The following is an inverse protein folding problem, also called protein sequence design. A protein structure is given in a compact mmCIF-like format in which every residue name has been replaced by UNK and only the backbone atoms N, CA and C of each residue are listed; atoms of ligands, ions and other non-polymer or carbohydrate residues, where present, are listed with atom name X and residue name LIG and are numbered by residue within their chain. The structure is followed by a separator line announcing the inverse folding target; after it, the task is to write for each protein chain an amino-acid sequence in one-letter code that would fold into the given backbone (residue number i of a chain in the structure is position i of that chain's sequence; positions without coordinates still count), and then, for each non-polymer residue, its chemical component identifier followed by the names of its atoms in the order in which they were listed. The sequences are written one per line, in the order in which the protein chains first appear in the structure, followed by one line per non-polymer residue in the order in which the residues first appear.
data_IF_452152453163
#
_entry.id   IF_452152453163
#
_cell.length_a   1.000
_cell.length_b   1.000
_cell.length_c   1.000
_cell.angle_alpha   90.00
_cell.angle_beta   90.00
_cell.angle_gamma   90.00
#
_symmetry.space_group_name_H-M   'P 1'
#
loop_
_entity.id
_entity.type
_entity.pdbx_description
1 polymer ?
#
# COMPACT_ATOMS: atom_id res chain seq x y z
N UNK A 1 -28.13 2.93 0.90
CA UNK A 1 -27.27 2.68 -0.10
C UNK A 1 -27.87 2.20 -1.05
N UNK A 2 -27.89 2.26 -2.66
CA UNK A 2 -28.44 1.89 -3.63
C UNK A 2 -27.13 0.89 -4.04
N UNK A 3 -27.45 -0.31 -3.52
CA UNK A 3 -26.66 -1.74 -3.77
C UNK A 3 -27.46 -3.18 -4.52
N UNK A 4 -28.48 -2.73 -4.40
CA UNK A 4 -29.79 -3.75 -4.94
C UNK A 4 -30.41 -2.75 -5.89
N UNK A 5 -30.73 -3.75 -6.94
CA UNK A 5 -31.84 -3.53 -7.92
C UNK A 5 -33.26 -4.53 -7.25
N UNK A 6 -34.03 -4.21 -7.73
CA UNK A 6 -35.32 -4.69 -7.25
C UNK A 6 -36.06 -5.09 -8.79
N UNK A 7 -36.03 -6.42 -8.78
CA UNK A 7 -36.35 -6.78 -10.27
C UNK A 7 -37.85 -8.12 -10.15
N UNK A 8 -38.50 -8.40 -11.05
CA UNK A 8 -39.80 -9.22 -10.69
C UNK A 8 -39.39 -10.83 -10.31
N UNK A 9 -37.91 -10.93 -10.31
CA UNK A 9 -37.44 -12.53 -10.29
C UNK A 9 -36.48 -12.45 -8.89
N UNK A 10 -36.79 -10.70 -8.60
CA UNK A 10 -36.20 -10.97 -7.03
C UNK A 10 -34.94 -9.95 -7.30
N UNK A 11 -34.08 -10.03 -6.02
CA UNK A 11 -33.00 -8.95 -5.82
C UNK A 11 -31.61 -8.84 -6.87
N UNK A 12 -31.59 -8.00 -8.06
CA UNK A 12 -29.90 -8.15 -8.23
C UNK A 12 -29.10 -7.20 -7.47
N UNK A 13 -27.76 -7.85 -7.36
CA UNK A 13 -26.37 -7.29 -7.01
C UNK A 13 -26.06 -6.11 -7.85
N UNK A 14 -26.03 -4.61 -7.29
CA UNK A 14 -24.86 -4.46 -8.73
C UNK A 14 -23.64 -4.32 -8.25
N UNK A 15 -23.06 -4.03 -9.44
CA UNK A 15 -21.42 -4.41 -9.78
C UNK A 15 -20.33 -3.62 -8.69
N UNK A 16 -20.80 -2.01 -8.23
CA UNK A 16 -20.11 -1.40 -7.00
C UNK A 16 -20.80 -2.46 -5.83
N UNK A 17 -21.59 -3.08 -5.84
CA UNK A 17 -21.17 -3.79 -4.22
C UNK A 17 -20.17 -5.12 -4.50
N UNK A 18 -20.14 -5.63 -5.75
CA UNK A 18 -19.21 -6.49 -5.99
C UNK A 18 -17.92 -6.00 -5.87
N UNK A 19 -17.54 -4.97 -6.25
CA UNK A 19 -16.02 -4.10 -6.17
C UNK A 19 -15.91 -3.41 -4.43
N UNK A 20 -17.12 -2.89 -3.90
CA UNK A 20 -16.88 -2.09 -2.61
C UNK A 20 -16.58 -3.72 -1.20
N UNK A 21 -17.45 -4.16 -1.65
CA UNK A 21 -17.89 -5.55 -0.23
C UNK A 21 -17.75 -7.14 -0.63
N UNK A 22 -16.99 -7.45 -1.68
CA UNK A 22 -16.63 -8.91 -1.67
C UNK A 22 -15.37 -9.49 -1.88
N UNK A 23 -15.22 -10.07 -1.01
CA UNK A 23 -13.54 -10.29 -0.72
C UNK A 23 -12.56 -11.03 -2.09
N UNK A 24 -13.55 -11.74 -2.81
CA UNK A 24 -13.02 -12.06 -4.39
C UNK A 24 -13.58 -11.23 -5.62
N UNK A 25 -13.45 -10.08 -6.13
CA UNK A 25 -14.39 -9.60 -6.98
C UNK A 25 -13.96 -9.94 -8.55
N UNK A 26 -12.26 -10.32 -8.54
CA UNK A 26 -11.92 -11.33 -9.50
C UNK A 26 -12.81 -12.19 -10.30
N UNK A 27 -13.91 -12.80 -9.62
CA UNK A 27 -14.66 -13.91 -10.15
C UNK A 27 -15.85 -12.93 -10.85
N UNK A 28 -15.88 -11.69 -10.51
CA UNK A 28 -16.73 -10.86 -11.60
C UNK A 28 -16.26 -10.60 -12.20
N UNK A 29 -15.18 -9.74 -12.25
CA UNK A 29 -14.43 -9.16 -12.66
C UNK A 29 -12.84 -9.74 -12.63
N UNK A 30 -12.35 -10.05 -14.08
CA UNK A 30 -11.26 -10.76 -14.03
C UNK A 30 -9.88 -9.75 -13.55
N UNK A 31 -9.12 -10.37 -12.94
CA UNK A 31 -7.79 -9.57 -13.01
C UNK A 31 -8.29 -8.36 -12.20
N UNK A 32 -8.89 -8.31 -11.36
CA UNK A 32 -9.35 -7.38 -10.39
C UNK A 32 -7.91 -7.79 -8.79
N UNK A 33 -7.17 -7.32 -9.75
CA UNK A 33 -6.05 -7.23 -8.55
C UNK A 33 -5.00 -6.23 -8.70
N UNK A 34 -4.25 -5.72 -7.88
CA UNK A 34 -2.69 -5.05 -8.21
C UNK A 34 -1.79 -6.15 -8.42
N UNK A 35 -1.08 -5.66 -9.00
CA UNK A 35 0.50 -6.49 -9.48
C UNK A 35 1.90 -5.51 -8.91
N UNK A 36 2.80 -5.96 -8.23
CA UNK A 36 4.05 -4.96 -7.83
C UNK A 36 5.63 -6.21 -8.54
N UNK A 37 6.10 -5.36 -9.44
CA UNK A 37 7.31 -5.74 -9.97
C UNK A 37 8.10 -4.50 -9.24
N UNK A 38 9.49 -5.55 -8.68
CA UNK A 38 10.73 -4.53 -8.32
C UNK A 38 11.79 -4.93 -9.07
N UNK A 39 12.38 -4.19 -9.98
CA UNK A 39 13.70 -4.58 -10.63
C UNK A 39 14.90 -3.54 -9.90
N UNK A 40 15.26 -4.14 -8.86
CA UNK A 40 16.51 -3.49 -8.09
C UNK A 40 17.45 -2.62 -9.07
N UNK A 41 18.06 -3.17 -10.00
CA UNK A 41 18.64 -2.22 -11.12
C UNK A 41 18.15 -1.93 -12.23
N UNK A 42 16.96 -1.52 -12.09
CA UNK A 42 15.85 -0.93 -13.91
C UNK A 42 16.22 -2.57 -14.67
N UNK A 43 14.57 -2.39 -15.34
CA UNK A 43 13.95 -3.49 -15.96
C UNK A 43 15.08 -3.13 -17.56
N UNK A 44 15.87 -2.50 -17.64
CA UNK A 44 16.82 -2.17 -19.08
C UNK A 44 18.02 -2.61 -18.80
N UNK A 45 18.63 -2.44 -17.47
CA UNK A 45 19.93 -3.00 -17.05
C UNK A 45 20.27 -4.63 -16.85
N UNK A 46 18.88 -4.62 -15.86
CA UNK A 46 19.15 -6.41 -15.40
C UNK A 46 17.72 -6.55 -15.45
N UNK A 47 16.98 -7.12 -16.56
CA UNK A 47 15.11 -7.32 -16.67
C UNK A 47 15.38 -8.50 -16.33
N UNK A 48 15.97 -9.95 -16.02
CA UNK A 48 16.01 -11.01 -15.60
C UNK A 48 16.29 -10.96 -13.44
N UNK A 49 16.60 -10.04 -13.33
CA UNK A 49 16.60 -9.75 -11.25
C UNK A 49 15.45 -8.90 -11.27
N UNK A 50 14.20 -8.86 -11.31
CA UNK A 50 13.01 -8.77 -10.71
C UNK A 50 12.74 -9.45 -9.80
N UNK A 51 11.99 -9.04 -8.78
CA UNK A 51 10.96 -9.49 -7.71
C UNK A 51 9.44 -9.12 -7.64
N UNK A 52 8.99 -10.21 -8.06
CA UNK A 52 7.06 -10.60 -8.14
C UNK A 52 6.90 -10.14 -6.78
N UNK A 53 5.71 -9.22 -6.45
CA UNK A 53 5.02 -9.61 -5.29
C UNK A 53 3.90 -10.40 -5.60
N UNK A 54 3.60 -11.00 -4.43
CA UNK A 54 1.91 -11.93 -4.72
C UNK A 54 1.07 -10.81 -4.52
N UNK A 55 -0.17 -11.12 -5.98
CA UNK A 55 -0.67 -10.05 -6.68
C UNK A 55 -1.61 -9.68 -5.03
N UNK A 56 -2.43 -8.74 -4.74
CA UNK A 56 -2.96 -7.98 -3.78
C UNK A 56 -4.70 -8.02 -4.73
N UNK A 57 -5.45 -9.07 -3.50
CA UNK A 57 -6.60 -8.95 -4.12
C UNK A 57 -7.47 -8.46 -2.79
N UNK A 58 -8.77 -8.01 -3.21
CA UNK A 58 -9.68 -7.92 -2.64
C UNK A 58 -10.80 -7.31 -2.75
N UNK A 59 -12.11 -6.81 -2.27
CA UNK A 59 -12.64 -5.50 -2.84
C UNK A 59 -12.10 -3.64 -2.90
N UNK A 60 -12.28 -3.22 -3.69
CA UNK A 60 -11.38 -2.17 -3.60
C UNK A 60 -10.80 -1.16 -2.70
N UNK A 61 -11.25 -0.87 -1.83
CA UNK A 61 -10.82 -0.17 -0.57
C UNK A 61 -9.75 -1.25 0.10
N UNK A 62 -9.82 -2.53 -0.01
CA UNK A 62 -8.88 -3.13 0.48
C UNK A 62 -7.33 -3.65 -0.23
N UNK A 63 -7.91 -3.11 -1.45
CA UNK A 63 -6.52 -3.15 -2.49
C UNK A 63 -6.10 -2.08 -2.09
N UNK A 64 -6.64 -0.79 -2.24
CA UNK A 64 -5.83 0.52 -1.79
C UNK A 64 -5.18 0.64 -0.57
N UNK A 65 -5.62 0.01 0.46
CA UNK A 65 -4.98 0.29 1.61
C UNK A 65 -3.60 -1.20 1.47
N UNK A 66 -4.19 -2.20 1.47
CA UNK A 66 -2.55 -3.07 1.35
C UNK A 66 -1.81 -2.98 0.24
N UNK A 67 -2.05 -2.21 -0.86
CA UNK A 67 -0.91 -1.42 -1.82
C UNK A 67 0.30 -0.73 -1.51
N UNK A 68 -0.82 0.47 -0.66
CA UNK A 68 -0.41 1.73 0.09
C UNK A 68 0.12 1.04 1.01
N UNK A 69 0.07 0.21 2.03
CA UNK A 69 1.01 -0.47 3.00
C UNK A 69 1.96 -1.14 2.49
N UNK A 70 1.70 -1.66 1.47
CA UNK A 70 3.13 -2.45 1.10
C UNK A 70 3.82 -1.49 0.58
N UNK A 71 3.77 -0.33 0.15
CA UNK A 71 4.78 0.86 -0.66
C UNK A 71 4.98 1.64 0.63
N UNK A 72 4.21 2.09 1.53
CA UNK A 72 4.96 2.54 2.92
C UNK A 72 5.86 1.87 3.27
N UNK A 73 5.56 0.24 3.79
CA UNK A 73 6.74 -0.70 4.65
C UNK A 73 7.75 -0.33 3.91
N UNK A 74 7.58 -0.70 2.40
CA UNK A 74 9.02 -1.66 1.80
C UNK A 74 9.73 -0.64 1.33
N UNK A 75 8.99 0.42 0.14
CA UNK A 75 9.61 1.48 -1.02
C UNK A 75 9.84 2.69 -0.44
N UNK A 76 8.99 3.27 0.63
CA UNK A 76 9.07 4.94 0.69
C UNK A 76 10.45 4.79 1.81
N UNK A 77 11.09 5.38 1.25
CA UNK A 77 12.44 5.82 2.15
C UNK A 77 12.54 7.19 2.67
N UNK A 78 13.30 7.70 4.08
CA UNK A 78 13.14 8.50 4.39
C UNK A 78 14.76 8.95 4.22
N UNK A 79 14.96 10.13 4.12
CA UNK A 79 16.65 10.17 3.68
C UNK A 79 16.69 11.75 4.65
N UNK A 80 17.91 11.95 5.09
CA UNK A 80 18.11 13.19 6.01
C UNK A 80 19.05 13.77 4.77
N UNK A 81 19.01 14.47 3.84
CA UNK A 81 19.83 15.29 3.46
C UNK A 81 20.26 16.57 4.13
N UNK A 82 21.58 17.00 4.12
CA UNK A 82 22.31 18.47 4.77
C UNK A 82 22.96 19.19 3.68
N UNK A 83 22.00 19.96 3.20
CA UNK A 83 22.50 20.41 2.16
C UNK A 83 23.82 21.52 2.65
N UNK A 84 25.08 21.86 1.65
CA UNK A 84 26.05 22.68 1.87
C UNK A 84 26.07 24.23 2.46
N UNK A 85 25.06 24.62 1.82
CA UNK A 85 24.86 26.48 1.80
C UNK A 85 24.26 26.32 3.37
N UNK A 86 23.38 25.36 4.07
CA UNK A 86 22.59 25.45 5.15
C UNK A 86 22.67 24.25 6.42
N UNK A 87 23.18 25.03 7.37
CA UNK A 87 23.33 24.31 8.66
C UNK A 87 22.08 23.44 9.56
N UNK A 88 20.78 23.90 8.72
CA UNK A 88 19.75 22.73 9.04
C UNK A 88 19.64 21.54 7.96
N UNK A 89 19.54 20.25 8.48
CA UNK A 89 19.03 18.93 7.91
C UNK A 89 17.39 19.60 7.14
N UNK A 90 17.51 18.72 5.67
CA UNK A 90 16.24 18.47 5.17
C UNK A 90 15.81 17.39 5.33
N UNK A 91 14.29 17.08 5.51
CA UNK A 91 14.10 15.86 5.27
C UNK A 91 13.56 15.53 3.69
N UNK A 92 13.75 14.57 3.36
CA UNK A 92 13.15 14.21 2.07
C UNK A 92 12.81 12.45 2.18
N UNK A 93 11.72 12.25 0.94
CA UNK A 93 11.60 11.25 0.80
C UNK A 93 12.13 10.78 -0.59
N UNK A 94 12.32 9.40 -1.14
CA UNK A 94 12.67 8.91 -2.48
C UNK A 94 11.01 9.12 -3.08
N UNK A 95 9.78 9.02 -2.69
CA UNK A 95 8.53 9.22 -3.32
C UNK A 95 7.98 9.99 -2.10
N UNK A 96 6.72 10.63 -2.26
CA UNK A 96 5.95 11.25 -1.37
C UNK A 96 4.94 10.73 -1.50
N UNK A 97 4.46 10.30 -0.20
CA UNK A 97 3.32 9.04 0.23
C UNK A 97 2.14 9.60 -0.52
N UNK A 98 1.72 10.39 -0.21
CA UNK A 98 0.81 11.40 -1.00
C UNK A 98 0.26 11.46 -2.19
N UNK A 99 1.72 11.61 -3.37
CA UNK A 99 1.26 11.21 -4.26
C UNK A 99 1.22 9.87 -5.18
N UNK A 100 2.13 9.05 -4.53
CA UNK A 100 1.52 7.55 -4.41
C UNK A 100 0.49 7.01 -3.77
N UNK A 101 -0.71 7.60 -3.15
CA UNK A 101 -1.67 7.54 -2.34
C UNK A 101 -2.63 7.98 -3.83
N UNK A 102 -2.38 9.20 -3.88
CA UNK A 102 -3.21 9.61 -5.13
C UNK A 102 -3.61 8.69 -6.61
N UNK A 103 -1.86 8.23 -6.68
CA UNK A 103 -1.71 7.68 -8.24
C UNK A 103 -2.63 6.15 -8.13
N UNK A 104 -2.63 5.66 -6.91
CA UNK A 104 -3.51 4.10 -6.80
C UNK A 104 -4.18 4.46 -6.83
N UNK A 105 -5.02 5.38 -5.69
CA UNK A 105 -6.50 5.50 -5.63
C UNK A 105 -6.75 5.78 -6.82
N UNK A 106 -6.47 6.52 -8.08
CA UNK A 106 -6.56 7.25 -9.18
C UNK A 106 -6.86 5.98 -10.14
N UNK A 107 -5.71 5.00 -10.71
CA UNK A 107 -5.18 3.50 -11.09
C UNK A 107 -6.54 2.35 -10.97
N UNK A 108 -7.18 2.48 -9.44
CA UNK A 108 -8.14 1.60 -8.97
C UNK A 108 -10.04 2.06 -9.46
N UNK A 109 -9.64 3.46 -9.34
CA UNK A 109 -11.10 4.16 -9.68
C UNK A 109 -11.33 4.32 -11.35
N UNK A 110 -10.36 4.94 -12.23
CA UNK A 110 -10.55 4.38 -13.29
C UNK A 110 -9.99 3.79 -14.02
N UNK A 111 -9.88 2.37 -13.57
CA UNK A 111 -9.52 1.54 -13.93
C UNK A 111 -10.94 0.74 -14.70
N UNK A 112 -10.51 0.63 -16.02
CA UNK A 112 -12.09 -0.21 -16.69
C UNK A 112 -12.21 -1.90 -16.10
N UNK A 113 -13.05 -1.81 -15.69
CA UNK A 113 -13.09 -3.39 -15.30
C UNK A 113 -13.31 -4.53 -15.89
N UNK A 114 -13.71 -4.05 -16.94
CA UNK A 114 -14.33 -5.03 -18.23
C UNK A 114 -13.06 -5.71 -18.95
N UNK A 115 -11.79 -5.14 -18.74
CA UNK A 115 -10.81 -5.40 -19.51
C UNK A 115 -10.51 -6.23 -18.54
N UNK A 116 -9.51 -7.20 -19.29
CA UNK A 116 -8.81 -8.13 -18.16
C UNK A 116 -7.46 -8.19 -18.17
N UNK A 117 -6.97 -6.67 -17.58
CA UNK A 117 -5.61 -6.49 -17.27
C UNK A 117 -5.34 -5.95 -16.09
N UNK A 118 -4.67 -6.64 -14.90
CA UNK A 118 -4.40 -5.87 -13.55
C UNK A 118 -4.06 -3.75 -13.56
N UNK A 119 -4.47 -3.67 -12.54
CA UNK A 119 -3.24 -2.79 -12.38
C UNK A 119 -2.00 -3.12 -11.95
N UNK A 120 -1.33 -2.55 -12.90
CA UNK A 120 0.63 -2.96 -12.96
C UNK A 120 1.14 -1.92 -12.20
N UNK A 121 2.03 -2.14 -11.20
CA UNK A 121 2.87 -1.05 -10.44
C UNK A 121 4.38 -1.75 -10.39
N UNK A 122 5.39 -1.02 -11.29
CA UNK A 122 6.76 -1.26 -11.63
C UNK A 122 7.25 -0.63 -10.44
N UNK A 123 8.71 -1.06 -10.23
CA UNK A 123 9.29 -0.09 -9.55
C UNK A 123 10.77 -0.40 -9.39
N UNK A 124 11.34 0.74 -9.67
CA UNK A 124 12.32 1.02 -10.80
C UNK A 124 13.62 1.61 -9.82
N UNK A 125 14.54 2.08 -10.05
CA UNK A 125 16.04 2.60 -9.16
C UNK A 125 15.73 4.14 -8.96
N UNK A 126 14.83 4.75 -10.49
CA UNK A 126 14.63 6.27 -10.90
C UNK A 126 13.27 6.29 -10.50
N UNK A 127 12.18 5.66 -10.63
CA UNK A 127 10.74 5.63 -10.96
C UNK A 127 9.94 4.51 -10.24
N UNK A 128 8.56 5.34 -10.38
CA UNK A 128 7.38 4.07 -9.84
C UNK A 128 6.78 4.29 -11.23
N UNK A 129 6.55 3.12 -11.67
CA UNK A 129 5.85 3.69 -13.11
C UNK A 129 4.23 2.58 -12.71
N UNK A 130 2.68 3.57 -12.66
CA UNK A 130 1.56 2.79 -11.97
C UNK A 130 0.88 3.11 -13.58
N UNK A 131 0.37 1.03 -14.11
CA UNK A 131 -0.28 1.08 -15.23
C UNK A 131 -1.80 0.98 -15.17
N UNK A 132 -2.86 1.23 -15.81
CA UNK A 132 -3.78 0.73 -15.57
C UNK A 132 -4.47 1.11 -16.80
N UNK A 133 -5.28 -0.08 -17.61
CA UNK A 133 -6.60 -0.42 -18.17
C UNK A 133 -7.66 0.68 -18.42
N UNK A 134 -7.84 1.54 -19.29
CA UNK A 134 -9.23 2.18 -19.42
C UNK A 134 -8.43 3.12 -19.28
N UNK A 135 -8.07 3.87 -20.51
CA UNK A 135 -7.62 5.20 -20.92
C UNK A 135 -8.48 6.61 -20.02
N UNK A 136 -7.48 7.54 -20.50
CA UNK A 136 -8.02 8.94 -20.04
C UNK A 136 -9.23 9.64 -21.25
N UNK A 137 -10.52 9.85 -20.87
CA UNK A 137 -11.44 9.86 -21.45
C UNK A 137 -11.21 10.87 -22.99
N UNK A 138 -11.90 10.73 -23.52
CA UNK A 138 -11.53 11.47 -25.67
C UNK A 138 -11.60 12.86 -25.40
N UNK A 139 -12.53 13.70 -24.07
CA UNK A 139 -12.69 15.35 -23.86
C UNK A 139 -11.44 15.57 -23.91
N UNK A 140 -10.57 15.32 -22.78
CA UNK A 140 -9.38 15.35 -22.32
C UNK A 140 -8.14 15.89 -23.17
N UNK A 141 -7.45 16.95 -23.73
CA UNK A 141 -6.53 17.23 -24.46
C UNK A 141 -5.53 16.73 -24.79
N UNK A 142 -4.58 16.13 -25.76
CA UNK A 142 -4.01 15.21 -25.58
C UNK A 142 -2.52 15.74 -25.09
N UNK A 143 -2.53 17.58 -25.18
CA UNK A 143 -1.63 18.29 -24.80
C UNK A 143 -1.58 18.12 -23.24
N UNK A 144 -2.66 18.20 -22.27
CA UNK A 144 -2.71 18.09 -21.09
C UNK A 144 -2.66 16.60 -20.80
N UNK A 145 -3.00 15.85 -21.29
CA UNK A 145 -2.24 14.54 -20.93
C UNK A 145 -0.66 14.64 -20.99
N UNK A 146 -0.04 14.98 -22.27
CA UNK A 146 1.20 15.13 -22.06
C UNK A 146 2.12 15.79 -21.18
N UNK A 147 1.24 17.29 -20.45
CA UNK A 147 2.23 17.72 -20.02
C UNK A 147 1.83 17.83 -18.57
N UNK A 148 1.34 16.72 -18.07
CA UNK A 148 0.52 15.98 -16.93
C UNK A 148 0.10 17.29 -16.29
N UNK A 149 -0.98 18.41 -16.77
CA UNK A 149 -1.76 18.98 -15.97
C UNK A 149 -2.73 18.55 -15.50
N UNK A 150 -3.95 19.37 -14.94
CA UNK A 150 -5.65 18.87 -14.33
C UNK A 150 -6.31 18.24 -15.73
N UNK A 151 -6.44 16.87 -15.74
CA UNK A 151 -7.22 16.36 -16.52
C UNK A 151 -8.51 16.09 -16.27
N UNK A 152 -9.25 17.27 -16.37
CA UNK A 152 -10.62 17.57 -16.64
C UNK A 152 -11.64 16.90 -17.28
N UNK A 153 -12.25 15.77 -16.52
CA UNK A 153 -13.33 15.17 -17.18
C UNK A 153 -14.42 14.74 -16.56
N UNK A 154 -15.95 15.48 -16.93
CA UNK A 154 -16.79 14.67 -16.21
C UNK A 154 -17.52 13.73 -16.44
N UNK A 155 -17.17 12.85 -16.97
CA UNK A 155 -17.74 11.05 -17.26
C UNK A 155 -16.40 10.49 -16.67
N UNK A 156 -17.12 9.65 -15.86
CA UNK A 156 -16.24 8.76 -14.69
C UNK A 156 -17.13 7.44 -15.15
N UNK A 157 -16.15 6.54 -15.84
CA UNK A 157 -16.59 4.89 -15.95
C UNK A 157 -17.24 4.40 -14.65
N UNK A 158 -16.85 4.54 -13.64
CA UNK A 158 -16.72 4.08 -12.20
C UNK A 158 -17.17 5.06 -11.59
N UNK A 159 -18.45 5.88 -11.48
CA UNK A 159 -18.82 6.81 -11.27
C UNK A 159 -19.51 6.77 -9.47
N UNK A 160 -20.06 5.35 -9.37
CA UNK A 160 -20.71 5.10 -7.99
C UNK A 160 -19.52 4.44 -7.11
N UNK A 161 -18.72 3.85 -8.30
CA UNK A 161 -17.32 3.42 -6.65
C UNK A 161 -16.59 5.02 -6.54
N UNK A 162 -16.90 6.06 -7.85
CA UNK A 162 -16.15 7.04 -6.66
C UNK A 162 -17.17 7.48 -5.45
N UNK A 163 -18.10 7.49 -5.73
CA UNK A 163 -19.14 7.99 -4.53
C UNK A 163 -18.59 7.73 -3.60
N UNK A 164 -18.86 6.06 -3.60
CA UNK A 164 -18.49 5.82 -2.45
C UNK A 164 -16.44 5.83 -1.38
N UNK A 165 -16.02 5.55 -2.52
CA UNK A 165 -14.39 6.17 -1.74
C UNK A 165 -14.11 7.41 -1.66
N UNK A 166 -15.52 8.34 -1.86
CA UNK A 166 -15.32 9.70 -1.60
C UNK A 166 -15.94 10.01 0.64
N UNK A 167 -16.84 8.76 0.22
CA UNK A 167 -17.28 8.52 1.22
C UNK A 167 -16.51 8.17 2.80
N UNK A 168 -15.48 7.61 1.69
CA UNK A 168 -14.50 6.95 2.88
C UNK A 168 -13.29 7.92 2.77
N UNK A 169 -13.20 9.00 2.62
CA UNK A 169 -12.12 9.44 2.50
C UNK A 169 -10.82 9.45 1.52
N UNK A 170 -10.83 8.90 0.57
CA UNK A 170 -10.16 8.19 -0.39
C UNK A 170 -9.80 8.75 -1.52
N UNK A 171 -11.02 9.39 -2.18
CA UNK A 171 -10.57 10.56 -2.92
C UNK A 171 -11.47 11.79 -3.09
N UNK A 172 -11.01 12.96 -3.24
CA UNK A 172 -11.86 14.01 -3.30
C UNK A 172 -12.86 14.04 -4.52
N UNK A 173 -12.49 13.64 -5.72
CA UNK A 173 -13.76 13.42 -7.28
C UNK A 173 -13.75 15.09 -7.61
N UNK A 174 -12.64 15.73 -7.46
CA UNK A 174 -12.58 17.17 -8.02
C UNK A 174 -11.67 17.30 -9.37
N UNK A 175 -11.21 16.24 -9.79
CA UNK A 175 -10.18 16.41 -11.08
C UNK A 175 -9.29 16.78 -10.56
N UNK A 176 -8.51 17.08 -8.97
CA UNK A 176 -7.31 17.67 -8.42
C UNK A 176 -5.92 16.50 -8.56
N UNK A 177 -6.61 15.13 -8.53
CA UNK A 177 -5.83 14.54 -8.72
C UNK A 177 -4.01 14.68 -8.92
N UNK A 178 -4.03 14.45 -10.48
CA UNK A 178 -2.79 15.21 -10.91
C UNK A 178 -2.16 16.08 -10.62
N UNK A 179 -2.96 18.20 -10.47
CA UNK A 179 -2.59 18.84 -9.12
C UNK A 179 -1.57 18.00 -8.01
N UNK A 180 -2.70 17.29 -7.45
CA UNK A 180 -2.35 17.08 -6.13
C UNK A 180 -0.48 16.02 -5.96
N UNK A 181 -0.80 15.25 -7.05
CA UNK A 181 0.26 14.77 -7.52
C UNK A 181 1.52 15.60 -7.76
N UNK A 182 1.47 16.08 -8.51
CA UNK A 182 2.54 17.49 -9.00
C UNK A 182 2.93 18.20 -7.60
N UNK A 183 1.60 18.60 -6.94
CA UNK A 183 2.37 19.60 -5.84
C UNK A 183 3.21 18.75 -4.96
N UNK A 184 2.57 17.36 -4.48
CA UNK A 184 3.96 16.83 -3.69
C UNK A 184 5.17 16.17 -4.05
N UNK A 185 5.24 16.15 -5.25
CA UNK A 185 6.65 16.03 -5.85
C UNK A 185 7.06 17.30 -5.70
N UNK A 186 6.44 18.16 -5.89
CA UNK A 186 7.28 19.71 -5.86
C UNK A 186 7.58 20.64 -4.29
N UNK A 187 6.94 20.05 -3.26
CA UNK A 187 7.30 20.06 -1.97
C UNK A 187 8.29 19.08 -1.22
N UNK A 188 8.01 17.91 -1.93
CA UNK A 188 9.27 16.98 -1.97
C UNK A 188 10.72 17.20 -2.44
N UNK A 189 10.52 18.47 -3.30
CA UNK A 189 11.60 18.64 -4.14
C UNK A 189 12.05 17.42 -5.14
N UNK A 190 11.15 16.67 -5.92
CA UNK A 190 11.30 15.69 -6.78
C UNK A 190 10.72 16.16 -8.01
N UNK A 191 11.27 15.55 -9.54
CA UNK A 191 11.04 15.47 -10.26
C UNK A 191 9.40 15.54 -10.24
N UNK A 192 8.75 16.79 -11.75
CA UNK A 192 7.43 16.19 -12.30
C UNK A 192 7.09 14.70 -12.83
N UNK A 193 5.97 14.28 -11.95
CA UNK A 193 5.58 13.25 -12.92
C UNK A 193 5.03 13.38 -14.52
N UNK A 194 4.94 12.46 -15.25
CA UNK A 194 4.83 11.96 -16.69
C UNK A 194 3.60 11.51 -16.81
N UNK A 195 2.81 11.38 -17.84
CA UNK A 195 1.57 10.32 -17.65
C UNK A 195 2.02 10.28 -19.91
N UNK A 196 1.52 9.03 -19.63
CA UNK A 196 1.54 8.24 -21.19
C UNK A 196 0.18 7.61 -21.39
N UNK A 197 -0.20 7.83 -22.70
CA UNK A 197 -1.53 6.99 -23.08
C UNK A 197 -0.76 6.90 -24.31
N UNK A 198 -1.76 5.63 -25.35
CA UNK A 198 -1.72 5.43 -26.60
C UNK A 198 -2.95 6.51 -27.26
N UNK A 199 -3.10 6.39 -28.62
CA UNK A 199 -4.06 7.59 -29.44
C UNK A 199 -5.33 6.97 -28.87
N UNK A 200 -5.69 5.34 -29.21
CA UNK A 200 -6.57 5.24 -28.95
C UNK A 200 -7.11 5.02 -27.14
N UNK A 201 -6.24 5.86 -26.66
CA UNK A 201 -6.85 5.78 -24.57
C UNK A 201 -7.13 4.42 -24.26
N UNK A 202 -6.46 3.50 -24.74
CA UNK A 202 -6.54 2.21 -23.93
C UNK A 202 -5.85 2.43 -22.81
N UNK A 203 -4.86 2.69 -22.70
CA UNK A 203 -4.22 2.44 -20.95
C UNK A 203 -4.06 4.06 -20.04
N UNK A 204 -3.94 4.31 -19.30
CA UNK A 204 -2.94 5.35 -18.32
C UNK A 204 -1.96 5.00 -17.56
N UNK A 205 -0.66 5.22 -18.12
CA UNK A 205 0.65 5.10 -17.41
C UNK A 205 0.99 6.68 -16.85
N UNK A 206 1.58 6.60 -15.16
CA UNK A 206 2.14 7.41 -14.81
C UNK A 206 3.15 7.14 -14.07
N UNK A 207 4.30 7.65 -14.60
CA UNK A 207 5.73 7.98 -13.63
C UNK A 207 5.73 8.91 -12.66
N UNK A 208 6.09 8.02 -11.99
CA UNK A 208 6.63 9.18 -10.81
C UNK A 208 8.11 8.71 -10.39
N UNK A 209 8.81 10.03 -10.30
CA UNK A 209 9.88 10.20 -10.41
C UNK A 209 10.41 10.09 -8.76
N UNK A 210 11.52 9.03 -8.52
CA UNK A 210 12.78 9.06 -7.41
C UNK A 210 12.91 10.51 -7.13
N UNK A 211 13.07 11.03 -6.09
CA UNK A 211 13.76 12.48 -5.79
C UNK A 211 15.47 12.42 -5.88
N UNK A 212 16.28 12.95 -6.40
CA UNK A 212 17.59 13.00 -6.68
C UNK A 212 18.32 12.84 -5.62
N UNK A 213 18.12 13.11 -4.44
CA UNK A 213 18.71 13.06 -3.72
C UNK A 213 19.04 11.13 -2.82
N UNK A 214 17.88 10.74 -3.22
CA UNK A 214 17.47 9.28 -2.79
C UNK A 214 18.02 8.31 -3.92
N UNK A 215 18.40 8.78 -5.49
CA UNK A 215 19.59 7.89 -6.50
C UNK A 215 20.39 7.10 -5.84
N UNK A 216 20.72 6.03 -6.59
CA UNK A 216 21.62 4.69 -5.66
C UNK A 216 21.40 4.04 -4.50
N UNK A 217 20.11 4.86 -3.92
CA UNK A 217 19.82 3.95 -2.78
C UNK A 217 19.18 3.03 -3.15
N UNK A 218 19.01 1.56 -2.51
CA UNK A 218 18.68 0.54 -2.74
C UNK A 218 17.40 0.35 -2.73
N UNK A 219 16.52 -0.11 -3.90
CA UNK A 219 15.07 0.16 -4.16
C UNK A 219 14.33 -0.06 -2.66
N UNK A 220 14.17 -1.57 -2.43
CA UNK A 220 13.34 -2.12 -1.06
C UNK A 220 14.26 -1.89 -0.09
N UNK A 221 13.61 -1.28 1.32
CA UNK A 221 14.72 -1.27 2.51
C UNK A 221 14.94 -2.65 3.00
N UNK A 222 16.25 -2.56 3.18
CA UNK A 222 16.60 -3.40 3.69
C UNK A 222 16.79 -3.46 5.34
N UNK A 223 15.94 -4.64 5.50
CA UNK A 223 15.87 -5.00 6.96
C UNK A 223 16.64 -4.89 7.99
N UNK A 224 17.93 -4.66 7.33
CA UNK A 224 18.92 -4.96 8.17
C UNK A 224 19.93 -3.59 8.52
N UNK A 225 19.54 -2.61 8.22
CA UNK A 225 20.02 -1.35 8.39
C UNK A 225 19.85 -0.05 9.52
N UNK A 226 18.34 -0.38 9.44
CA UNK A 226 17.40 0.22 10.73
C UNK A 226 17.42 0.02 11.90
N UNK A 227 18.60 -0.93 12.42
CA UNK A 227 18.30 -1.06 14.20
C UNK A 227 19.89 -0.78 14.12
N UNK A 228 20.05 1.29 14.49
CA UNK A 228 20.83 1.65 15.06
C UNK A 228 20.26 2.94 15.59
N UNK A 229 19.01 2.98 15.68
CA UNK A 229 18.80 3.74 16.96
C UNK A 229 17.66 3.50 18.16
N UNK A 230 17.80 3.61 19.37
CA UNK A 230 17.51 3.36 20.24
C UNK A 230 15.67 3.64 20.17
N UNK A 231 14.90 3.47 19.40
CA UNK A 231 13.53 3.33 19.84
C UNK A 231 13.22 2.31 20.68
N UNK A 232 12.93 1.77 21.93
CA UNK A 232 12.32 1.05 22.48
C UNK A 232 11.08 1.04 21.96
N UNK A 233 11.01 -0.66 20.55
CA UNK A 233 9.46 -0.62 20.66
C UNK A 233 8.36 -0.96 21.63
N UNK A 234 7.89 0.26 21.38
CA UNK A 234 6.33 -0.39 22.62
C UNK A 234 5.74 -1.46 22.07
N UNK A 235 5.33 -1.48 23.51
CA UNK A 235 4.77 -3.11 23.42
C UNK A 235 3.61 -2.96 23.16
N UNK A 236 2.45 -3.43 22.55
CA UNK A 236 1.40 -3.11 22.27
C UNK A 236 0.87 -3.61 23.19
N UNK A 237 -0.79 -2.99 23.45
CA UNK A 237 -1.57 -3.63 24.69
C UNK A 237 -1.75 -4.88 24.83
N UNK A 238 -1.49 -6.26 23.21
CA UNK A 238 -1.52 -7.38 23.92
C UNK A 238 -0.79 -7.91 24.32
N UNK A 239 0.29 -7.61 23.83
CA UNK A 239 1.70 -7.87 24.42
C UNK A 239 2.12 -7.07 25.75
N UNK A 240 1.77 -6.37 26.52
CA UNK A 240 1.49 -5.93 27.58
C UNK A 240 0.89 -6.43 28.48
N UNK A 241 -0.46 -6.69 28.20
CA UNK A 241 -1.38 -7.86 28.73
C UNK A 241 -0.71 -9.38 29.00
N UNK A 242 0.40 -9.97 27.73
CA UNK A 242 0.35 -11.25 27.80
C UNK A 242 1.66 -11.50 28.77
N UNK A 243 2.98 -10.14 28.86
CA UNK A 243 3.74 -10.13 29.61
C UNK A 243 3.43 -9.91 31.33
N UNK A 244 2.58 -9.32 31.61
CA UNK A 244 1.79 -8.80 33.10
C UNK A 244 1.21 -10.71 33.50
N UNK A 245 0.35 -11.42 32.27
CA UNK A 245 -0.31 -12.51 32.83
C UNK A 245 1.08 -13.69 32.97
N UNK A 246 1.60 -13.48 32.36
CA UNK A 246 3.40 -14.44 32.40
C UNK A 246 4.13 -13.82 33.57
N UNK A 247 4.02 -13.00 33.79
CA UNK A 247 4.66 -12.46 35.08
C UNK A 247 3.81 -12.52 36.45
N UNK A 248 2.52 -13.07 36.69
CA UNK A 248 1.79 -13.57 37.45
C UNK A 248 2.17 -15.00 38.01
N UNK A 249 2.27 -15.77 36.74
CA UNK A 249 2.30 -17.04 36.69
C UNK A 249 3.38 -17.95 35.44
N UNK A 250 4.53 -17.95 35.99
CA UNK A 250 5.49 -18.12 34.62
C UNK A 250 5.82 -19.58 34.22
N UNK A 251 4.30 -20.26 34.59
CA UNK A 251 4.30 -21.47 33.71
C UNK A 251 3.07 -21.76 33.05
N UNK A 252 2.41 -20.42 32.81
CA UNK A 252 0.80 -20.24 32.49
C UNK A 252 1.38 -21.13 30.86
N UNK A 253 0.18 -21.84 30.43
CA UNK A 253 0.25 -22.79 29.24
C UNK A 253 -0.48 -21.59 28.45
N UNK A 254 -0.48 -21.61 26.79
CA UNK A 254 -0.94 -20.91 25.64
C UNK A 254 -2.59 -20.89 26.11
N UNK A 255 -3.23 -22.31 26.18
CA UNK A 255 -4.63 -22.03 26.27
C UNK A 255 -5.24 -21.38 27.23
N UNK A 256 -4.30 -21.44 28.82
CA UNK A 256 -4.53 -20.58 30.11
C UNK A 256 -4.72 -19.22 29.79
N UNK A 257 -3.94 -18.54 28.81
CA UNK A 257 -3.60 -17.18 28.29
C UNK A 257 -4.91 -17.17 27.18
N UNK A 258 -5.02 -17.37 26.64
CA UNK A 258 -6.18 -17.30 25.93
C UNK A 258 -7.41 -17.57 26.68
N UNK A 259 -7.72 -17.98 27.81
CA UNK A 259 -8.99 -18.27 28.87
C UNK A 259 -9.09 -16.84 29.63
N UNK A 260 -7.62 -16.25 30.04
CA UNK A 260 -7.61 -15.21 30.69
C UNK A 260 -7.56 -13.80 29.90
N UNK A 261 -7.18 -13.95 29.10
CA UNK A 261 -7.55 -12.74 27.93
C UNK A 261 -8.34 -12.55 26.73
N UNK A 262 -8.78 -13.68 26.97
CA UNK A 262 -10.70 -13.58 25.62
C UNK A 262 -9.43 -13.74 24.29
N UNK A 263 -8.72 -13.77 23.98
CA UNK A 263 -8.03 -13.77 22.74
C UNK A 263 -8.20 -15.64 22.36
N UNK A 264 -7.75 -15.86 20.66
CA UNK A 264 -7.37 -16.96 20.70
C UNK A 264 -6.21 -17.86 20.70
N UNK A 265 -6.36 -18.97 21.05
CA UNK A 265 -4.91 -19.59 21.36
C UNK A 265 -3.43 -19.15 19.58
N UNK A 266 -4.37 -19.00 18.86
CA UNK A 266 -3.73 -18.75 17.56
C UNK A 266 -2.74 -17.04 17.50
N UNK A 267 -3.62 -16.18 18.04
CA UNK A 267 -3.16 -14.96 18.71
C UNK A 267 -2.15 -14.74 19.60
N UNK A 268 -2.43 -15.54 20.37
CA UNK A 268 -1.61 -15.86 21.69
C UNK A 268 -0.03 -16.63 21.09
N UNK A 269 -0.16 -17.29 20.28
CA UNK A 269 1.27 -17.78 19.86
C UNK A 269 1.61 -17.17 18.76
N UNK A 270 1.02 -15.83 18.09
CA UNK A 270 1.63 -15.56 17.22
C UNK A 270 2.16 -14.25 17.83
N UNK A 271 1.85 -13.67 18.99
CA UNK A 271 2.12 -12.50 19.89
C UNK A 271 3.02 -12.94 20.92
N UNK A 272 3.41 -14.14 21.34
CA UNK A 272 4.85 -14.86 22.20
C UNK A 272 5.82 -14.58 21.16
N UNK A 273 5.70 -15.47 19.78
CA UNK A 273 6.67 -15.23 18.80
C UNK A 273 6.98 -13.81 18.32
N UNK A 274 6.38 -12.97 18.33
CA UNK A 274 7.14 -11.42 18.21
C UNK A 274 7.82 -11.17 19.44
N UNK A 275 7.49 -11.17 20.77
CA UNK A 275 7.95 -11.29 22.36
C UNK A 275 9.50 -11.86 22.29
N UNK A 276 9.26 -13.04 21.73
CA UNK A 276 10.33 -13.56 21.64
C UNK A 276 11.67 -12.88 20.43
N UNK A 277 11.24 -13.01 19.22
CA UNK A 277 12.09 -13.08 18.72
C UNK A 277 12.25 -11.26 18.44
N UNK A 278 11.19 -10.38 18.14
CA UNK A 278 11.64 -9.48 17.08
C UNK A 278 11.30 -8.67 18.75
N UNK A 279 11.01 -8.47 19.79
CA UNK A 279 11.30 -8.06 21.46
C UNK A 279 12.42 -8.48 21.96
N UNK A 280 12.75 -9.74 22.16
CA UNK A 280 13.59 -10.48 22.42
C UNK A 280 13.56 -10.37 24.44
N UNK A 281 12.46 -9.69 24.81
CA UNK A 281 12.20 -9.80 26.55
C UNK A 281 11.40 -11.11 26.94
N UNK A 282 11.05 -12.33 25.85
CA UNK A 282 10.17 -13.15 26.50
C UNK A 282 11.38 -14.56 26.14
N UNK A 283 11.63 -15.30 26.61
CA UNK A 283 12.41 -16.75 26.78
C UNK A 283 11.31 -17.49 27.20
N UNK A 284 11.56 -18.88 27.14
CA UNK A 284 10.68 -19.54 27.70
C UNK A 284 12.31 -21.36 27.76
N UNK A 285 12.22 -21.72 29.11
CA UNK A 285 12.98 -22.30 30.01
C UNK A 285 12.76 -23.87 30.19
N UNK A 286 13.31 -24.47 29.62
CA UNK A 286 12.74 -26.16 30.58
C UNK A 286 12.14 -27.02 29.03
N UNK A 287 11.93 -28.47 29.29
CA UNK A 287 10.78 -29.06 28.78
C UNK A 287 9.67 -29.27 28.35
N UNK A 288 9.22 -29.60 27.42
CA UNK A 288 7.28 -29.70 27.08
C UNK A 288 6.71 -29.33 27.83
N UNK A 289 6.99 -30.54 29.46
CA UNK A 289 5.86 -30.87 30.45
C UNK A 289 6.37 -29.50 31.31
N UNK A 290 7.58 -29.35 31.70
CA UNK A 290 7.81 -28.42 33.26
C UNK A 290 8.82 -27.04 32.45
N UNK A 291 8.48 -27.11 31.46
CA UNK A 291 9.06 -25.51 30.93
C UNK A 291 8.32 -23.76 31.56
N UNK A 292 8.94 -23.11 31.58
CA UNK A 292 8.52 -21.58 32.04
C UNK A 292 9.02 -20.95 31.58
N UNK A 293 8.29 -19.26 31.13
CA UNK A 293 8.41 -18.85 30.64
C UNK A 293 9.37 -17.31 31.46
N UNK A 294 10.22 -16.82 30.82
CA UNK A 294 11.72 -15.80 31.12
C UNK A 294 11.66 -14.65 30.72
N UNK A 295 11.40 -14.02 31.41
CA UNK A 295 10.75 -12.54 31.06
C UNK A 295 12.56 -11.40 30.92
N UNK A 296 13.00 -11.40 29.90
CA UNK A 296 14.29 -10.84 30.14
C UNK A 296 14.31 -9.61 30.14
N UNK A 297 14.61 -8.90 30.93
CA UNK A 297 14.79 -7.53 31.44
C UNK A 297 15.53 -6.44 30.57
#
# INVERSE_FOLDING_TARGET
MDLLEVTPEGFKVKNVAAMMFCDHPERFFKMTQVEIVIFPKGRLQDPDNMIEIAPIRGCVPKMIRDTLNYLKTNIIQKIIHKPEDTERSVVVYNYPYQALEEAVVNSLYHRDYLEREPVEITVEPDKISILNFGGPNHTISSEAIREARMLRSRRYNNRRLGEFLKELNLTEGRATGIPTIQQKLQENGSPRATIETDEERTFFLIDIPCNQHCLGVPVIKDDKKDDKKDDKKELTDIQRILVSVISENDKITISEMARKTALSESTISREIKRLRVDHKILNREGGRKNGHWVIIK
#
